data_IF_193205897802
#
_entry.id   IF_193205897802
#
_cell.length_a   1.000
_cell.length_b   1.000
_cell.length_c   1.000
_cell.angle_alpha   90.00
_cell.angle_beta   90.00
_cell.angle_gamma   90.00
#
_symmetry.space_group_name_H-M   'P 1'
#
loop_
_entity.id
_entity.type
_entity.pdbx_description
1 polymer ?
2 non-polymer ?
3 non-polymer ?
4 non-polymer ?
5 non-polymer ?
6 water ?
#
# COMPACT_ATOMS: atom_id res chain seq x y z
N UNK A 7 19.27 9.96 -20.65
CA UNK A 7 19.47 8.52 -20.48
C UNK A 7 18.18 7.75 -20.74
N UNK A 8 18.31 6.44 -20.90
CA UNK A 8 17.13 5.61 -21.08
C UNK A 8 16.20 5.68 -19.87
N UNK A 9 16.75 5.62 -18.66
CA UNK A 9 15.90 5.69 -17.47
C UNK A 9 15.20 7.02 -17.37
N UNK A 10 15.89 8.12 -17.71
CA UNK A 10 15.23 9.42 -17.67
C UNK A 10 14.11 9.49 -18.71
N UNK A 11 14.32 8.87 -19.87
CA UNK A 11 13.27 8.85 -20.88
C UNK A 11 12.06 8.04 -20.42
N UNK A 12 12.29 6.93 -19.73
CA UNK A 12 11.18 6.17 -19.15
C UNK A 12 10.43 7.02 -18.14
N UNK A 13 11.17 7.69 -17.24
CA UNK A 13 10.52 8.51 -16.24
C UNK A 13 9.66 9.59 -16.88
N UNK A 14 10.14 10.17 -17.98
CA UNK A 14 9.35 11.19 -18.67
C UNK A 14 8.01 10.61 -19.11
N UNK A 15 8.02 9.40 -19.68
CA UNK A 15 6.77 8.83 -20.15
C UNK A 15 5.87 8.39 -19.01
N UNK A 16 6.42 8.19 -17.82
CA UNK A 16 5.62 7.82 -16.65
C UNK A 16 4.98 9.02 -15.95
N UNK A 17 5.36 10.24 -16.29
CA UNK A 17 4.79 11.40 -15.61
C UNK A 17 3.29 11.48 -15.87
N UNK A 18 2.57 11.96 -14.86
CA UNK A 18 1.14 12.18 -14.99
C UNK A 18 0.87 13.54 -15.63
N UNK A 19 -0.12 13.57 -16.51
CA UNK A 19 -0.57 14.81 -17.12
C UNK A 19 -1.31 15.67 -16.10
N UNK A 20 -1.03 16.98 -16.09
CA UNK A 20 -1.72 17.88 -15.18
C UNK A 20 -3.21 17.93 -15.47
N UNK A 21 -3.59 17.87 -16.74
CA UNK A 21 -4.99 17.85 -17.12
C UNK A 21 -5.68 16.61 -16.58
N UNK A 22 -5.05 15.44 -16.74
CA UNK A 22 -5.62 14.21 -16.19
C UNK A 22 -5.77 14.28 -14.68
N UNK A 23 -4.75 14.80 -13.98
CA UNK A 23 -4.82 14.95 -12.53
C UNK A 23 -5.99 15.84 -12.14
N UNK A 24 -6.11 17.00 -12.78
CA UNK A 24 -7.20 17.91 -12.44
C UNK A 24 -8.55 17.23 -12.58
N UNK A 25 -8.79 16.57 -13.72
CA UNK A 25 -10.07 15.94 -13.95
C UNK A 25 -10.30 14.80 -12.97
N UNK A 26 -9.30 13.95 -12.76
CA UNK A 26 -9.49 12.80 -11.88
C UNK A 26 -9.68 13.21 -10.44
N UNK A 27 -8.92 14.22 -9.98
CA UNK A 27 -9.06 14.67 -8.60
C UNK A 27 -10.48 15.15 -8.34
N UNK A 28 -11.04 15.92 -9.27
CA UNK A 28 -12.40 16.39 -9.10
C UNK A 28 -13.41 15.26 -9.04
N UNK A 29 -13.28 14.30 -9.96
CA UNK A 29 -14.19 13.16 -9.98
C UNK A 29 -14.13 12.38 -8.67
N UNK A 30 -12.92 12.04 -8.23
CA UNK A 30 -12.79 11.20 -7.04
C UNK A 30 -13.29 11.92 -5.81
N UNK A 31 -12.92 13.19 -5.63
CA UNK A 31 -13.36 13.91 -4.44
C UNK A 31 -14.88 14.00 -4.40
N UNK A 32 -15.52 14.23 -5.54
CA UNK A 32 -16.96 14.31 -5.57
C UNK A 32 -17.63 13.02 -5.10
N UNK A 33 -17.15 11.89 -5.63
CA UNK A 33 -17.76 10.60 -5.27
C UNK A 33 -17.46 10.24 -3.82
N UNK A 34 -16.20 10.41 -3.40
CA UNK A 34 -15.81 10.02 -2.05
C UNK A 34 -16.51 10.88 -1.02
N UNK A 35 -16.52 12.20 -1.23
CA UNK A 35 -17.19 13.07 -0.28
C UNK A 35 -18.67 12.70 -0.16
N UNK A 36 -19.31 12.34 -1.28
CA UNK A 36 -20.71 11.93 -1.20
C UNK A 36 -20.86 10.68 -0.34
N UNK A 37 -20.04 9.66 -0.62
CA UNK A 37 -20.14 8.41 0.14
C UNK A 37 -19.87 8.64 1.62
N UNK A 38 -18.89 9.48 1.94
CA UNK A 38 -18.66 9.84 3.33
C UNK A 38 -19.91 10.40 3.97
N UNK A 39 -20.53 11.39 3.31
CA UNK A 39 -21.73 12.03 3.87
C UNK A 39 -22.83 11.00 4.10
N UNK A 40 -23.01 10.09 3.14
CA UNK A 40 -24.09 9.10 3.25
C UNK A 40 -23.80 8.07 4.32
N UNK A 41 -22.54 7.63 4.43
CA UNK A 41 -22.18 6.67 5.47
C UNK A 41 -22.39 7.25 6.86
N UNK A 42 -22.10 8.53 7.03
CA UNK A 42 -22.30 9.18 8.32
C UNK A 42 -23.76 9.21 8.75
N UNK A 43 -24.69 8.98 7.82
CA UNK A 43 -26.10 8.88 8.18
C UNK A 43 -26.43 7.56 8.87
N UNK A 44 -25.61 6.54 8.70
CA UNK A 44 -25.84 5.27 9.38
C UNK A 44 -25.34 5.35 10.81
N UNK A 45 -26.14 4.79 11.72
CA UNK A 45 -25.81 4.83 13.15
C UNK A 45 -24.43 4.24 13.43
N UNK A 46 -24.01 3.23 12.65
CA UNK A 46 -22.76 2.54 12.94
C UNK A 46 -21.54 3.29 12.44
N UNK A 47 -21.71 4.15 11.45
CA UNK A 47 -20.56 4.80 10.81
C UNK A 47 -20.56 6.32 10.99
N UNK A 48 -21.28 6.80 12.02
CA UNK A 48 -21.44 8.24 12.26
C UNK A 48 -20.12 8.97 12.28
N UNK A 49 -19.12 8.42 12.97
CA UNK A 49 -17.88 9.14 13.19
C UNK A 49 -16.81 8.92 12.15
N UNK A 50 -17.18 8.47 10.96
CA UNK A 50 -16.19 8.13 9.95
C UNK A 50 -15.49 9.38 9.44
N UNK A 51 -14.18 9.25 9.18
CA UNK A 51 -13.41 10.31 8.58
C UNK A 51 -12.55 9.74 7.47
N UNK A 52 -11.89 10.63 6.73
CA UNK A 52 -11.15 10.29 5.52
C UNK A 52 -9.65 10.37 5.76
N UNK A 53 -8.91 9.41 5.21
CA UNK A 53 -7.44 9.45 5.20
C UNK A 53 -6.98 8.98 3.83
N UNK A 54 -6.32 9.86 3.08
CA UNK A 54 -5.89 9.53 1.73
C UNK A 54 -4.56 8.80 1.81
N UNK A 55 -4.43 7.70 1.04
CA UNK A 55 -3.26 6.84 1.15
C UNK A 55 -2.83 6.40 -0.24
N UNK A 56 -1.72 5.64 -0.30
CA UNK A 56 -1.30 5.04 -1.54
C UNK A 56 -0.63 6.00 -2.50
N UNK A 57 -0.35 5.49 -3.70
CA UNK A 57 0.67 6.12 -4.54
C UNK A 57 0.26 7.50 -5.04
N UNK A 58 -1.04 7.75 -5.28
CA UNK A 58 -1.42 9.07 -5.78
C UNK A 58 -1.05 10.13 -4.76
N UNK A 59 -1.31 9.86 -3.49
CA UNK A 59 -1.07 10.82 -2.43
C UNK A 59 0.38 10.85 -1.98
N UNK A 60 1.15 9.84 -2.37
CA UNK A 60 2.59 9.79 -2.17
C UNK A 60 3.36 10.32 -3.37
N UNK A 61 2.66 10.76 -4.43
CA UNK A 61 3.31 11.33 -5.60
C UNK A 61 4.20 10.32 -6.32
N UNK A 62 3.82 9.05 -6.26
CA UNK A 62 4.55 8.01 -7.00
C UNK A 62 3.59 7.20 -7.88
N UNK A 63 2.39 7.71 -8.12
CA UNK A 63 1.51 7.11 -9.12
C UNK A 63 2.10 7.34 -10.50
N UNK A 64 2.12 6.30 -11.34
CA UNK A 64 2.72 6.40 -12.67
C UNK A 64 1.69 6.24 -13.77
N UNK A 65 2.01 6.82 -14.93
CA UNK A 65 1.29 6.66 -16.19
C UNK A 65 -0.01 7.45 -16.28
N UNK A 66 -0.97 7.17 -15.41
CA UNK A 66 -2.26 7.83 -15.42
C UNK A 66 -2.79 7.87 -14.00
N UNK A 67 -3.54 8.90 -13.63
CA UNK A 67 -4.14 8.98 -12.29
C UNK A 67 -5.45 8.22 -12.26
N UNK A 68 -5.35 6.89 -12.41
CA UNK A 68 -6.53 6.05 -12.60
C UNK A 68 -6.74 5.07 -11.45
N UNK A 69 -6.05 5.24 -10.34
CA UNK A 69 -6.23 4.35 -9.20
C UNK A 69 -5.89 5.11 -7.92
N UNK A 70 -6.88 5.21 -7.04
CA UNK A 70 -6.80 5.99 -5.81
C UNK A 70 -7.13 5.08 -4.64
N UNK A 71 -6.51 5.37 -3.49
CA UNK A 71 -6.73 4.61 -2.26
C UNK A 71 -7.11 5.55 -1.14
N UNK A 72 -8.18 5.21 -0.43
CA UNK A 72 -8.62 6.01 0.70
C UNK A 72 -9.08 5.11 1.83
N UNK A 73 -8.83 5.55 3.06
CA UNK A 73 -9.34 4.90 4.24
C UNK A 73 -10.50 5.71 4.79
N UNK A 74 -11.55 5.00 5.18
CA UNK A 74 -12.66 5.59 5.93
C UNK A 74 -12.47 5.07 7.35
N UNK A 75 -11.93 5.94 8.22
CA UNK A 75 -11.49 5.54 9.55
C UNK A 75 -12.53 5.89 10.60
N UNK A 76 -12.60 5.05 11.63
CA UNK A 76 -13.59 5.16 12.69
C UNK A 76 -12.84 4.98 14.00
N UNK A 77 -12.95 5.94 14.90
CA UNK A 77 -12.31 5.82 16.20
C UNK A 77 -13.24 5.07 17.13
N UNK A 78 -12.76 3.96 17.70
CA UNK A 78 -13.52 3.15 18.63
C UNK A 78 -12.86 3.27 20.00
N UNK A 79 -13.49 3.94 20.97
CA UNK A 79 -12.86 4.09 22.28
C UNK A 79 -12.87 2.79 23.06
N UNK A 80 -11.87 2.63 23.93
CA UNK A 80 -11.78 1.47 24.82
C UNK A 80 -11.49 0.19 24.04
N UNK A 81 -10.67 0.30 22.99
CA UNK A 81 -10.37 -0.83 22.12
C UNK A 81 -9.34 -1.73 22.80
N UNK A 82 -9.57 -3.04 22.76
CA UNK A 82 -8.65 -4.02 23.30
C UNK A 82 -8.31 -5.04 22.21
N UNK A 83 -7.02 -5.28 22.01
CA UNK A 83 -6.54 -6.15 20.94
C UNK A 83 -6.01 -7.46 21.53
N UNK A 84 -6.20 -8.54 20.77
CA UNK A 84 -5.65 -9.85 21.09
C UNK A 84 -5.06 -10.42 19.82
N UNK A 85 -3.75 -10.68 19.83
CA UNK A 85 -3.10 -11.21 18.64
C UNK A 85 -3.68 -12.56 18.28
N UNK A 86 -3.91 -12.77 16.98
CA UNK A 86 -4.41 -14.04 16.47
C UNK A 86 -3.22 -14.98 16.24
N UNK A 87 -3.15 -16.04 17.04
CA UNK A 87 -2.28 -17.20 16.78
C UNK A 87 -0.85 -16.83 16.35
N UNK A 88 -0.22 -15.95 17.13
CA UNK A 88 1.16 -15.54 16.89
C UNK A 88 1.42 -15.12 15.44
N UNK A 89 0.40 -14.60 14.75
CA UNK A 89 0.59 -14.14 13.37
C UNK A 89 1.22 -12.75 13.28
N UNK A 90 1.32 -12.02 14.39
CA UNK A 90 2.01 -10.73 14.46
C UNK A 90 1.27 -9.56 13.83
N UNK A 91 0.57 -9.81 12.72
CA UNK A 91 -0.14 -8.76 11.99
C UNK A 91 -1.65 -8.80 12.15
N UNK A 92 -2.21 -9.93 12.59
CA UNK A 92 -3.66 -10.10 12.67
C UNK A 92 -4.12 -10.16 14.12
N UNK A 93 -5.28 -9.57 14.38
CA UNK A 93 -5.77 -9.34 15.73
C UNK A 93 -7.28 -9.51 15.82
N UNK A 94 -7.73 -9.95 16.98
CA UNK A 94 -9.12 -9.80 17.40
C UNK A 94 -9.28 -8.43 18.04
N UNK A 95 -10.40 -7.79 17.76
CA UNK A 95 -10.79 -6.55 18.42
C UNK A 95 -11.86 -6.90 19.44
N UNK A 96 -11.57 -6.66 20.72
CA UNK A 96 -12.51 -6.92 21.80
C UNK A 96 -13.13 -5.61 22.26
N UNK A 97 -14.39 -5.67 22.69
CA UNK A 97 -15.11 -4.47 23.09
C UNK A 97 -16.05 -4.73 24.26
N UNK A 105 -24.92 0.61 19.11
CA UNK A 105 -24.88 0.80 17.67
C UNK A 105 -23.76 -0.02 17.04
N UNK A 106 -22.84 -0.48 17.88
CA UNK A 106 -21.84 -1.45 17.45
C UNK A 106 -22.21 -2.88 17.80
N UNK A 107 -23.30 -3.08 18.56
CA UNK A 107 -23.69 -4.44 18.95
C UNK A 107 -24.01 -5.30 17.74
N UNK A 108 -24.50 -4.70 16.66
CA UNK A 108 -24.80 -5.44 15.45
C UNK A 108 -23.58 -6.19 14.89
N UNK A 109 -22.37 -5.79 15.27
CA UNK A 109 -21.15 -6.40 14.74
C UNK A 109 -20.49 -7.36 15.71
N UNK A 110 -21.04 -7.52 16.90
CA UNK A 110 -20.41 -8.38 17.90
C UNK A 110 -20.72 -9.84 17.64
N UNK A 111 -19.71 -10.69 17.87
CA UNK A 111 -19.84 -12.14 17.95
C UNK A 111 -19.28 -12.48 19.34
N UNK A 112 -20.16 -12.53 20.34
CA UNK A 112 -19.69 -12.61 21.70
C UNK A 112 -19.11 -11.26 22.11
N UNK A 113 -17.88 -11.27 22.61
CA UNK A 113 -17.14 -10.04 22.91
C UNK A 113 -16.27 -9.60 21.74
N UNK A 114 -16.38 -10.27 20.60
CA UNK A 114 -15.50 -10.07 19.45
C UNK A 114 -16.20 -9.13 18.48
N UNK A 115 -15.50 -8.07 18.05
CA UNK A 115 -16.03 -7.17 17.02
C UNK A 115 -15.63 -7.75 15.68
N UNK A 116 -16.59 -8.29 14.94
CA UNK A 116 -16.28 -9.11 13.77
C UNK A 116 -15.91 -8.22 12.59
N UNK A 117 -14.69 -8.42 12.05
CA UNK A 117 -14.29 -7.67 10.88
C UNK A 117 -15.21 -7.95 9.70
N UNK A 118 -15.58 -9.22 9.52
CA UNK A 118 -16.45 -9.61 8.41
C UNK A 118 -17.81 -8.92 8.50
N UNK A 119 -18.39 -8.88 9.69
CA UNK A 119 -19.71 -8.26 9.84
C UNK A 119 -19.67 -6.77 9.54
N UNK A 120 -18.63 -6.07 10.03
CA UNK A 120 -18.54 -4.63 9.77
C UNK A 120 -18.30 -4.36 8.28
N UNK A 121 -17.38 -5.09 7.67
CA UNK A 121 -17.11 -4.90 6.24
C UNK A 121 -18.35 -5.18 5.41
N UNK A 122 -19.12 -6.20 5.77
CA UNK A 122 -20.30 -6.54 4.98
C UNK A 122 -21.30 -5.40 4.97
N UNK A 123 -21.55 -4.78 6.12
CA UNK A 123 -22.50 -3.66 6.16
C UNK A 123 -21.93 -2.44 5.45
N UNK A 124 -20.65 -2.15 5.66
CA UNK A 124 -19.96 -1.08 4.95
C UNK A 124 -20.14 -1.24 3.44
N UNK A 125 -19.87 -2.43 2.93
CA UNK A 125 -20.00 -2.67 1.49
C UNK A 125 -21.44 -2.53 1.03
N UNK A 126 -22.39 -3.04 1.82
CA UNK A 126 -23.80 -2.93 1.44
C UNK A 126 -24.25 -1.47 1.37
N UNK A 127 -23.86 -0.65 2.34
CA UNK A 127 -24.23 0.77 2.31
C UNK A 127 -23.67 1.44 1.07
N UNK A 128 -22.38 1.24 0.79
CA UNK A 128 -21.76 1.88 -0.37
C UNK A 128 -22.46 1.43 -1.65
N UNK A 129 -22.78 0.14 -1.76
CA UNK A 129 -23.43 -0.35 -2.98
C UNK A 129 -24.78 0.31 -3.18
N UNK A 130 -25.55 0.49 -2.10
CA UNK A 130 -26.83 1.15 -2.25
C UNK A 130 -26.67 2.63 -2.58
N UNK A 131 -25.62 3.27 -2.06
CA UNK A 131 -25.46 4.70 -2.26
C UNK A 131 -24.97 5.04 -3.66
N UNK A 132 -24.05 4.24 -4.22
CA UNK A 132 -23.61 4.50 -5.59
C UNK A 132 -24.76 4.29 -6.57
N UNK A 133 -25.75 3.50 -6.20
CA UNK A 133 -26.92 3.31 -7.05
C UNK A 133 -27.79 4.57 -7.11
N UNK A 134 -27.70 5.44 -6.11
CA UNK A 134 -28.44 6.70 -6.12
C UNK A 134 -27.70 7.80 -6.87
N UNK A 135 -26.39 7.68 -7.05
CA UNK A 135 -25.63 8.68 -7.80
C UNK A 135 -26.03 8.58 -9.26
N UNK A 136 -26.68 9.62 -9.78
CA UNK A 136 -27.17 9.60 -11.15
C UNK A 136 -26.47 10.59 -12.07
N UNK A 137 -25.65 11.49 -11.53
CA UNK A 137 -24.88 12.43 -12.33
C UNK A 137 -23.50 11.89 -12.72
N UNK A 138 -23.21 10.63 -12.40
CA UNK A 138 -21.90 10.06 -12.67
C UNK A 138 -22.05 8.55 -12.72
N UNK A 139 -21.35 7.92 -13.65
CA UNK A 139 -21.32 6.46 -13.74
C UNK A 139 -20.37 5.93 -12.68
N UNK A 140 -20.92 5.31 -11.64
CA UNK A 140 -20.12 4.68 -10.58
C UNK A 140 -20.65 3.27 -10.38
N UNK A 141 -19.76 2.29 -10.46
CA UNK A 141 -20.12 0.90 -10.18
C UNK A 141 -19.13 0.33 -9.18
N UNK A 142 -19.53 -0.79 -8.57
CA UNK A 142 -18.70 -1.51 -7.61
C UNK A 142 -18.12 -2.74 -8.29
N UNK A 143 -16.81 -2.90 -8.18
CA UNK A 143 -16.15 -4.07 -8.74
C UNK A 143 -16.41 -5.29 -7.84
N UNK A 144 -16.38 -6.47 -8.47
CA UNK A 144 -16.59 -7.70 -7.71
C UNK A 144 -15.56 -7.83 -6.60
N UNK A 145 -15.99 -8.43 -5.49
CA UNK A 145 -15.10 -8.68 -4.37
C UNK A 145 -13.84 -9.40 -4.82
N UNK A 146 -12.70 -8.89 -4.38
CA UNK A 146 -11.40 -9.51 -4.63
C UNK A 146 -10.95 -10.16 -3.33
N UNK A 147 -10.92 -11.49 -3.31
CA UNK A 147 -10.49 -12.21 -2.13
C UNK A 147 -9.21 -11.66 -1.55
N UNK A 148 -9.16 -11.51 -0.23
CA UNK A 148 -7.98 -10.97 0.43
C UNK A 148 -7.84 -9.46 0.40
N UNK A 149 -8.82 -8.75 -0.17
CA UNK A 149 -8.69 -7.29 -0.05
C UNK A 149 -9.60 -6.78 1.05
N UNK A 150 -9.12 -5.85 1.88
CA UNK A 150 -10.00 -5.21 2.87
C UNK A 150 -10.83 -4.09 2.28
N UNK A 151 -10.67 -3.77 1.00
CA UNK A 151 -11.29 -2.61 0.39
C UNK A 151 -12.58 -2.95 -0.35
N UNK A 152 -13.45 -1.96 -0.44
CA UNK A 152 -14.54 -1.93 -1.41
C UNK A 152 -14.05 -1.08 -2.58
N UNK A 153 -14.11 -1.62 -3.79
CA UNK A 153 -13.50 -0.97 -4.94
C UNK A 153 -14.58 -0.47 -5.89
N UNK A 154 -14.50 0.81 -6.24
CA UNK A 154 -15.40 1.44 -7.18
C UNK A 154 -14.68 1.75 -8.48
N UNK A 155 -15.46 1.82 -9.57
CA UNK A 155 -14.97 2.27 -10.87
C UNK A 155 -15.81 3.46 -11.30
N UNK A 156 -15.16 4.60 -11.50
CA UNK A 156 -15.83 5.85 -11.87
C UNK A 156 -15.62 6.09 -13.36
N UNK A 157 -16.72 6.28 -14.09
CA UNK A 157 -16.67 6.62 -15.51
C UNK A 157 -15.89 5.59 -16.33
N UNK A 158 -15.93 4.32 -15.92
CA UNK A 158 -15.20 3.23 -16.55
C UNK A 158 -13.69 3.43 -16.60
N UNK A 159 -13.16 4.41 -15.87
CA UNK A 159 -11.76 4.78 -16.03
C UNK A 159 -10.97 4.83 -14.74
N UNK A 160 -11.58 5.25 -13.63
CA UNK A 160 -10.85 5.54 -12.40
C UNK A 160 -11.28 4.56 -11.33
N UNK A 161 -10.34 3.78 -10.81
CA UNK A 161 -10.62 2.87 -9.72
C UNK A 161 -10.31 3.54 -8.39
N UNK A 162 -11.17 3.29 -7.40
CA UNK A 162 -10.99 3.83 -6.06
C UNK A 162 -11.19 2.70 -5.05
N UNK A 163 -10.17 2.45 -4.24
CA UNK A 163 -10.25 1.49 -3.14
C UNK A 163 -10.62 2.23 -1.85
N UNK A 164 -11.73 1.85 -1.23
CA UNK A 164 -12.19 2.46 0.01
C UNK A 164 -12.06 1.40 1.09
N UNK A 165 -11.13 1.59 2.03
CA UNK A 165 -10.87 0.63 3.11
C UNK A 165 -11.41 1.15 4.42
N UNK A 166 -12.37 0.42 4.98
CA UNK A 166 -12.80 0.66 6.35
C UNK A 166 -11.64 0.41 7.30
N UNK A 167 -11.47 1.30 8.27
CA UNK A 167 -10.40 1.13 9.24
C UNK A 167 -10.86 1.57 10.62
N UNK A 168 -10.48 0.81 11.63
CA UNK A 168 -10.63 1.24 13.01
C UNK A 168 -9.35 1.96 13.42
N UNK A 169 -9.51 3.08 14.11
CA UNK A 169 -8.38 3.88 14.55
C UNK A 169 -8.15 3.66 16.03
N UNK A 170 -6.90 3.36 16.40
CA UNK A 170 -6.50 3.27 17.80
C UNK A 170 -5.45 4.32 18.10
N UNK A 171 -5.68 5.10 19.16
CA UNK A 171 -4.70 6.06 19.63
C UNK A 171 -3.84 5.50 20.77
N UNK A 172 -3.87 4.19 21.00
CA UNK A 172 -3.02 3.56 21.99
C UNK A 172 -1.64 3.28 21.40
N UNK A 173 -0.71 2.87 22.26
CA UNK A 173 0.61 2.48 21.80
C UNK A 173 0.51 1.36 20.77
N UNK A 174 1.46 1.37 19.82
CA UNK A 174 1.46 0.37 18.78
C UNK A 174 1.69 -1.02 19.38
N UNK A 175 1.16 -2.06 18.74
CA UNK A 175 1.32 -3.41 19.29
C UNK A 175 2.78 -3.84 19.37
N UNK A 176 3.04 -4.76 20.30
CA UNK A 176 4.40 -5.21 20.56
C UNK A 176 5.09 -5.79 19.33
N UNK A 177 4.33 -6.35 18.39
CA UNK A 177 4.93 -6.90 17.17
C UNK A 177 5.67 -5.85 16.33
N UNK A 178 5.45 -4.56 16.60
CA UNK A 178 6.12 -3.48 15.87
C UNK A 178 7.34 -2.95 16.59
N UNK A 179 7.68 -3.49 17.76
CA UNK A 179 8.70 -2.87 18.61
C UNK A 179 10.04 -2.74 17.90
N UNK A 180 10.38 -3.71 17.04
CA UNK A 180 11.64 -3.74 16.33
C UNK A 180 11.53 -3.31 14.87
N UNK A 181 10.37 -2.81 14.46
CA UNK A 181 10.17 -2.34 13.10
C UNK A 181 10.48 -0.86 12.96
N UNK A 182 10.17 -0.34 11.78
CA UNK A 182 10.36 1.09 11.50
C UNK A 182 11.78 1.53 11.84
N UNK A 183 12.75 0.82 11.27
CA UNK A 183 14.17 1.00 11.62
C UNK A 183 14.77 2.18 10.84
N UNK A 184 14.22 3.37 11.10
CA UNK A 184 14.53 4.57 10.34
C UNK A 184 15.55 5.48 11.03
N UNK A 185 16.11 5.06 12.17
CA UNK A 185 16.87 5.99 13.00
C UNK A 185 18.07 6.58 12.27
N UNK A 186 18.79 5.78 11.49
CA UNK A 186 19.98 6.28 10.82
C UNK A 186 19.66 7.14 9.61
N UNK A 187 18.42 7.09 9.13
CA UNK A 187 17.99 7.79 7.94
C UNK A 187 17.17 9.03 8.33
N UNK A 188 16.01 8.84 8.95
CA UNK A 188 15.10 9.92 9.27
C UNK A 188 15.20 10.41 10.71
N UNK A 189 15.95 9.71 11.57
CA UNK A 189 16.27 10.05 12.95
C UNK A 189 15.48 9.26 13.99
N UNK A 190 16.09 9.10 15.16
CA UNK A 190 15.39 8.49 16.28
C UNK A 190 14.26 9.37 16.77
N UNK A 191 14.43 10.69 16.70
CA UNK A 191 13.37 11.60 17.10
C UNK A 191 12.14 11.42 16.23
N UNK A 192 12.34 11.27 14.92
CA UNK A 192 11.22 11.05 14.02
C UNK A 192 10.55 9.71 14.27
N UNK A 193 11.35 8.66 14.50
CA UNK A 193 10.75 7.37 14.82
C UNK A 193 9.83 7.47 16.02
N UNK A 194 10.29 8.13 17.09
CA UNK A 194 9.47 8.28 18.27
C UNK A 194 8.20 9.07 17.98
N UNK A 195 8.33 10.15 17.20
CA UNK A 195 7.16 10.95 16.85
C UNK A 195 6.16 10.16 16.02
N UNK A 196 6.64 9.36 15.06
CA UNK A 196 5.73 8.58 14.24
C UNK A 196 4.99 7.53 15.08
N UNK A 197 5.68 6.94 16.06
CA UNK A 197 5.08 5.92 16.89
C UNK A 197 4.12 6.47 17.93
N UNK A 198 4.05 7.79 18.09
CA UNK A 198 3.01 8.43 18.88
C UNK A 198 1.73 8.66 18.10
N UNK A 199 1.74 8.44 16.78
CA UNK A 199 0.54 8.61 15.99
C UNK A 199 -0.36 7.38 16.13
N UNK A 200 -1.62 7.50 15.72
CA UNK A 200 -2.53 6.36 15.79
C UNK A 200 -2.07 5.25 14.87
N UNK A 201 -2.65 4.07 15.06
CA UNK A 201 -2.53 3.00 14.08
C UNK A 201 -3.92 2.51 13.71
N UNK A 202 -3.99 1.71 12.65
CA UNK A 202 -5.26 1.31 12.09
C UNK A 202 -5.38 -0.20 11.99
N UNK A 203 -6.62 -0.66 12.04
CA UNK A 203 -6.96 -2.06 11.80
C UNK A 203 -7.93 -2.11 10.64
N UNK A 204 -7.66 -2.96 9.66
CA UNK A 204 -8.49 -3.07 8.47
C UNK A 204 -9.05 -4.49 8.37
N UNK A 205 -10.19 -4.67 7.73
CA UNK A 205 -10.85 -5.99 7.70
C UNK A 205 -10.27 -6.89 6.62
N UNK A 206 -8.99 -7.21 6.76
CA UNK A 206 -8.34 -8.28 6.02
C UNK A 206 -8.10 -9.42 6.99
N UNK A 207 -8.61 -10.61 6.65
CA UNK A 207 -8.67 -11.72 7.58
C UNK A 207 -7.46 -12.64 7.46
N UNK A 208 -7.06 -13.20 8.60
CA UNK A 208 -5.97 -14.16 8.62
C UNK A 208 -6.41 -15.46 7.96
N UNK A 209 -5.46 -16.14 7.32
CA UNK A 209 -5.71 -17.47 6.79
C UNK A 209 -5.95 -18.43 7.96
N UNK A 210 -6.90 -19.35 7.76
CA UNK A 210 -7.23 -20.40 8.74
C UNK A 210 -7.32 -21.69 7.95
N UNK A 211 -6.17 -22.33 7.73
CA UNK A 211 -6.11 -23.50 6.87
C UNK A 211 -6.35 -23.13 5.43
N UNK A 212 -7.36 -23.74 4.80
CA UNK A 212 -7.80 -23.33 3.48
C UNK A 212 -8.89 -22.28 3.53
N UNK A 213 -9.39 -21.94 4.72
CA UNK A 213 -10.34 -20.88 4.92
C UNK A 213 -9.69 -19.64 5.51
N UNK A 214 -10.49 -18.86 6.23
CA UNK A 214 -9.99 -17.65 6.85
C UNK A 214 -10.75 -17.37 8.14
N UNK A 215 -10.10 -16.66 9.05
CA UNK A 215 -10.69 -16.32 10.35
C UNK A 215 -11.42 -14.99 10.12
N UNK A 216 -12.71 -15.10 9.79
CA UNK A 216 -13.51 -13.97 9.33
C UNK A 216 -13.68 -12.90 10.38
N UNK A 217 -13.37 -13.17 11.64
CA UNK A 217 -13.48 -12.17 12.69
C UNK A 217 -12.27 -11.27 12.78
N UNK A 218 -11.14 -11.66 12.19
CA UNK A 218 -9.87 -10.99 12.45
C UNK A 218 -9.66 -9.75 11.59
N UNK A 219 -8.86 -8.84 12.12
CA UNK A 219 -8.45 -7.60 11.47
C UNK A 219 -6.94 -7.62 11.28
N UNK A 220 -6.43 -6.72 10.44
CA UNK A 220 -5.01 -6.63 10.18
C UNK A 220 -4.50 -5.22 10.43
N UNK A 221 -3.30 -5.10 11.02
CA UNK A 221 -2.70 -3.80 11.25
C UNK A 221 -2.39 -3.10 9.93
N UNK A 222 -2.60 -1.79 9.89
CA UNK A 222 -2.18 -0.99 8.75
C UNK A 222 -1.48 0.26 9.22
N UNK A 223 -0.34 0.55 8.61
CA UNK A 223 0.42 1.78 8.83
C UNK A 223 0.56 2.60 7.55
N UNK A 224 -0.46 2.53 6.69
CA UNK A 224 -0.37 3.19 5.39
C UNK A 224 -0.18 4.69 5.51
N UNK A 225 -0.70 5.30 6.59
CA UNK A 225 -0.49 6.72 6.83
C UNK A 225 0.97 7.04 7.15
N UNK A 226 1.66 6.13 7.84
CA UNK A 226 3.07 6.36 8.14
C UNK A 226 3.91 6.21 6.88
N UNK A 227 3.57 5.24 6.02
CA UNK A 227 4.25 5.11 4.74
C UNK A 227 4.15 6.39 3.94
N UNK A 228 2.96 7.03 3.95
CA UNK A 228 2.79 8.27 3.20
C UNK A 228 3.65 9.38 3.80
N UNK A 229 3.68 9.46 5.13
CA UNK A 229 4.48 10.52 5.75
C UNK A 229 5.94 10.34 5.43
N UNK A 230 6.42 9.10 5.39
CA UNK A 230 7.83 8.86 5.06
C UNK A 230 8.11 9.25 3.62
N UNK A 231 7.29 8.76 2.68
CA UNK A 231 7.54 9.06 1.27
C UNK A 231 7.48 10.55 0.98
N UNK A 232 6.61 11.29 1.69
CA UNK A 232 6.46 12.73 1.46
C UNK A 232 7.40 13.58 2.32
N UNK A 233 8.24 12.97 3.14
CA UNK A 233 9.24 13.71 3.89
C UNK A 233 10.41 12.74 4.03
N UNK A 234 11.05 12.47 2.90
CA UNK A 234 11.86 11.27 2.71
C UNK A 234 13.36 11.47 2.85
N UNK A 235 13.84 12.71 3.04
CA UNK A 235 15.27 12.93 3.07
C UNK A 235 15.84 12.93 4.47
N UNK A 236 17.14 12.66 4.58
CA UNK A 236 17.82 13.02 5.82
C UNK A 236 17.79 14.53 6.00
N UNK A 237 18.05 15.27 4.93
CA UNK A 237 17.88 16.72 4.96
C UNK A 237 16.41 17.06 4.89
N UNK A 238 15.98 17.99 5.74
CA UNK A 238 14.60 18.46 5.68
C UNK A 238 14.29 19.15 4.38
N UNK A 239 15.30 19.69 3.68
CA UNK A 239 15.09 20.36 2.42
C UNK A 239 15.37 19.46 1.21
N UNK A 240 15.48 18.14 1.42
CA UNK A 240 15.61 17.24 0.27
C UNK A 240 14.47 17.49 -0.70
N UNK A 241 14.82 17.64 -1.99
CA UNK A 241 13.88 17.86 -3.08
C UNK A 241 13.16 19.20 -3.03
N UNK A 242 13.59 20.13 -2.17
CA UNK A 242 13.03 21.48 -2.14
C UNK A 242 13.87 22.50 -2.91
N UNK A 243 15.03 22.11 -3.43
CA UNK A 243 15.85 23.02 -4.21
C UNK A 243 16.67 22.22 -5.21
N UNK A 244 17.26 22.91 -6.18
CA UNK A 244 17.95 22.24 -7.27
C UNK A 244 19.22 21.52 -6.80
N UNK A 245 19.78 21.92 -5.65
CA UNK A 245 20.97 21.28 -5.12
C UNK A 245 20.66 20.01 -4.32
N UNK A 246 19.39 19.73 -4.03
CA UNK A 246 19.01 18.59 -3.21
C UNK A 246 17.97 17.71 -3.89
N UNK A 247 18.03 17.58 -5.21
CA UNK A 247 17.09 16.73 -5.93
C UNK A 247 17.60 15.29 -5.90
N UNK A 248 17.02 14.47 -5.05
CA UNK A 248 17.44 13.08 -4.97
C UNK A 248 16.62 12.25 -5.95
N UNK A 249 17.02 10.98 -6.10
CA UNK A 249 16.35 10.08 -7.04
C UNK A 249 15.57 8.97 -6.34
N UNK A 250 15.24 9.14 -5.05
CA UNK A 250 14.52 8.08 -4.34
C UNK A 250 13.19 7.76 -5.03
N UNK A 251 12.34 8.76 -5.22
CA UNK A 251 11.03 8.47 -5.77
C UNK A 251 11.12 7.98 -7.21
N UNK A 252 12.08 8.51 -7.97
CA UNK A 252 12.28 8.02 -9.32
C UNK A 252 12.62 6.53 -9.32
N UNK A 253 13.47 6.10 -8.38
CA UNK A 253 13.79 4.67 -8.31
C UNK A 253 12.56 3.84 -7.96
N UNK A 254 11.73 4.33 -7.05
CA UNK A 254 10.52 3.59 -6.70
C UNK A 254 9.58 3.50 -7.91
N UNK A 255 9.44 4.60 -8.67
CA UNK A 255 8.61 4.57 -9.87
C UNK A 255 9.13 3.55 -10.86
N UNK A 256 10.44 3.51 -11.07
CA UNK A 256 11.03 2.57 -12.03
C UNK A 256 10.85 1.13 -11.57
N UNK A 257 10.99 0.87 -10.26
CA UNK A 257 10.78 -0.49 -9.77
C UNK A 257 9.33 -0.92 -9.95
N UNK A 258 8.39 -0.01 -9.66
CA UNK A 258 6.98 -0.34 -9.85
C UNK A 258 6.67 -0.64 -11.31
N UNK A 259 7.23 0.17 -12.22
CA UNK A 259 6.98 -0.01 -13.64
C UNK A 259 7.59 -1.32 -14.14
N UNK A 260 8.79 -1.64 -13.67
CA UNK A 260 9.39 -2.93 -14.00
C UNK A 260 8.46 -4.08 -13.62
N UNK A 261 7.96 -4.08 -12.39
CA UNK A 261 7.09 -5.16 -11.95
C UNK A 261 5.79 -5.17 -12.73
N UNK A 262 5.17 -4.00 -12.89
CA UNK A 262 3.91 -3.91 -13.62
C UNK A 262 4.06 -4.43 -15.05
N UNK A 263 5.15 -4.04 -15.73
CA UNK A 263 5.32 -4.47 -17.11
C UNK A 263 5.54 -5.97 -17.21
N UNK A 264 6.32 -6.54 -16.28
CA UNK A 264 6.53 -7.98 -16.28
C UNK A 264 5.22 -8.72 -15.99
N UNK A 265 4.42 -8.22 -15.05
CA UNK A 265 3.14 -8.86 -14.75
C UNK A 265 2.21 -8.80 -15.96
N UNK A 266 2.23 -7.68 -16.69
CA UNK A 266 1.42 -7.57 -17.89
C UNK A 266 1.86 -8.57 -18.96
N UNK A 267 3.17 -8.71 -19.17
CA UNK A 267 3.69 -9.63 -20.17
C UNK A 267 3.34 -11.07 -19.82
N UNK A 268 3.51 -11.44 -18.56
CA UNK A 268 3.34 -12.82 -18.12
C UNK A 268 1.96 -13.07 -17.51
N UNK A 269 0.97 -12.28 -17.88
CA UNK A 269 -0.34 -12.39 -17.24
C UNK A 269 -0.99 -13.75 -17.52
N UNK A 270 -0.89 -14.24 -18.76
CA UNK A 270 -1.36 -15.58 -19.04
C UNK A 270 -0.66 -16.62 -18.16
N UNK A 271 0.50 -16.26 -17.62
CA UNK A 271 1.18 -17.05 -16.60
C UNK A 271 0.50 -16.84 -15.25
N UNK A 272 0.68 -17.82 -14.36
CA UNK A 272 0.19 -17.70 -13.00
C UNK A 272 1.27 -17.29 -12.01
N UNK A 273 2.55 -17.51 -12.35
CA UNK A 273 3.60 -17.40 -11.36
C UNK A 273 3.79 -15.98 -10.86
N UNK A 274 3.29 -14.97 -11.56
CA UNK A 274 3.48 -13.59 -11.14
C UNK A 274 2.25 -12.97 -10.49
N UNK A 275 1.14 -13.72 -10.40
CA UNK A 275 -0.10 -13.14 -9.92
C UNK A 275 0.02 -12.60 -8.49
N UNK A 276 0.81 -13.24 -7.64
CA UNK A 276 0.87 -12.86 -6.24
C UNK A 276 1.78 -11.67 -5.95
N UNK A 277 2.60 -11.22 -6.90
CA UNK A 277 3.46 -10.08 -6.65
C UNK A 277 2.70 -8.76 -6.81
N UNK A 278 3.01 -7.81 -5.94
CA UNK A 278 2.27 -6.56 -5.91
C UNK A 278 3.23 -5.40 -5.78
N UNK A 279 2.72 -4.21 -6.06
CA UNK A 279 3.54 -3.02 -5.85
C UNK A 279 3.95 -2.88 -4.39
N UNK A 280 3.22 -3.48 -3.44
CA UNK A 280 3.63 -3.38 -2.04
C UNK A 280 4.93 -4.12 -1.78
N UNK A 281 5.20 -5.18 -2.55
CA UNK A 281 6.49 -5.84 -2.42
C UNK A 281 7.62 -4.91 -2.81
N UNK A 282 7.45 -4.16 -3.91
CA UNK A 282 8.52 -3.23 -4.29
C UNK A 282 8.58 -2.06 -3.33
N UNK A 283 7.43 -1.60 -2.82
CA UNK A 283 7.42 -0.51 -1.85
C UNK A 283 8.16 -0.89 -0.59
N UNK A 284 7.90 -2.10 -0.09
CA UNK A 284 8.57 -2.59 1.11
C UNK A 284 10.08 -2.71 0.88
N UNK A 285 10.48 -3.32 -0.23
CA UNK A 285 11.90 -3.46 -0.51
C UNK A 285 12.55 -2.09 -0.62
N UNK A 286 11.85 -1.14 -1.24
CA UNK A 286 12.36 0.21 -1.35
C UNK A 286 12.61 0.85 0.01
N UNK A 287 11.68 0.71 0.95
CA UNK A 287 11.92 1.24 2.29
C UNK A 287 13.17 0.62 2.92
N UNK A 288 13.38 -0.68 2.71
CA UNK A 288 14.58 -1.30 3.25
C UNK A 288 15.84 -0.73 2.60
N UNK A 289 15.80 -0.50 1.28
CA UNK A 289 16.96 0.10 0.61
C UNK A 289 17.25 1.48 1.18
N UNK A 290 16.19 2.25 1.48
CA UNK A 290 16.41 3.57 2.09
C UNK A 290 17.06 3.45 3.47
N UNK A 291 16.65 2.45 4.25
CA UNK A 291 17.28 2.21 5.55
C UNK A 291 18.76 1.88 5.38
N UNK A 292 19.08 1.06 4.36
CA UNK A 292 20.44 0.63 4.10
C UNK A 292 21.31 1.79 3.63
N UNK A 293 20.71 2.78 2.97
CA UNK A 293 21.42 3.88 2.30
C UNK A 293 20.81 5.16 2.81
N UNK A 294 21.13 5.55 4.04
CA UNK A 294 20.38 6.62 4.72
C UNK A 294 20.77 8.04 4.31
N UNK A 295 21.88 8.26 3.61
CA UNK A 295 22.33 9.59 3.28
C UNK A 295 21.75 10.06 1.94
N UNK A 296 21.37 11.34 1.89
CA UNK A 296 20.86 11.88 0.64
C UNK A 296 21.89 11.81 -0.47
N UNK A 297 23.19 11.91 -0.12
CA UNK A 297 24.25 11.80 -1.12
C UNK A 297 24.36 10.42 -1.73
N UNK A 298 23.67 9.42 -1.19
CA UNK A 298 23.61 8.09 -1.79
C UNK A 298 22.48 7.97 -2.80
N UNK A 299 21.76 9.06 -3.03
CA UNK A 299 20.62 9.12 -3.93
C UNK A 299 20.70 10.35 -4.83
N UNK A 300 21.92 10.74 -5.20
CA UNK A 300 22.07 11.89 -6.08
C UNK A 300 21.45 11.59 -7.43
N UNK A 301 20.77 12.60 -7.99
CA UNK A 301 20.17 12.46 -9.31
C UNK A 301 21.19 12.02 -10.36
N UNK A 302 22.45 12.44 -10.22
CA UNK A 302 23.47 12.06 -11.19
C UNK A 302 23.78 10.58 -11.16
N UNK A 303 23.36 9.89 -10.10
CA UNK A 303 23.62 8.46 -9.93
C UNK A 303 22.38 7.61 -10.14
N UNK A 304 21.38 8.14 -10.86
CA UNK A 304 20.13 7.42 -11.07
C UNK A 304 20.34 5.98 -11.51
N UNK A 305 21.21 5.74 -12.49
CA UNK A 305 21.38 4.38 -13.00
C UNK A 305 21.93 3.43 -11.95
N UNK A 306 22.93 3.88 -11.18
CA UNK A 306 23.47 3.05 -10.11
C UNK A 306 22.45 2.84 -9.00
N UNK A 307 21.75 3.90 -8.59
CA UNK A 307 20.73 3.77 -7.56
C UNK A 307 19.65 2.78 -7.98
N UNK A 308 19.17 2.89 -9.22
CA UNK A 308 18.15 1.96 -9.67
C UNK A 308 18.69 0.55 -9.73
N UNK A 309 19.93 0.39 -10.22
CA UNK A 309 20.51 -0.96 -10.28
C UNK A 309 20.60 -1.58 -8.89
N UNK A 310 20.99 -0.78 -7.89
CA UNK A 310 21.05 -1.30 -6.54
C UNK A 310 19.67 -1.67 -5.99
N UNK A 311 18.63 -0.92 -6.36
CA UNK A 311 17.27 -1.31 -5.97
C UNK A 311 16.89 -2.66 -6.60
N UNK A 312 17.25 -2.83 -7.87
CA UNK A 312 16.94 -4.08 -8.58
C UNK A 312 17.66 -5.25 -7.93
N UNK A 313 18.96 -5.09 -7.66
CA UNK A 313 19.69 -6.22 -7.10
C UNK A 313 19.25 -6.51 -5.67
N UNK A 314 18.88 -5.49 -4.90
CA UNK A 314 18.33 -5.78 -3.58
C UNK A 314 17.05 -6.60 -3.68
N UNK A 315 16.16 -6.23 -4.61
CA UNK A 315 14.93 -6.98 -4.81
C UNK A 315 15.23 -8.42 -5.24
N UNK A 316 16.20 -8.60 -6.15
CA UNK A 316 16.63 -9.94 -6.53
C UNK A 316 17.11 -10.76 -5.33
N UNK A 317 17.87 -10.13 -4.43
CA UNK A 317 18.32 -10.84 -3.23
C UNK A 317 17.15 -11.23 -2.34
N UNK A 318 16.16 -10.34 -2.20
CA UNK A 318 14.96 -10.69 -1.45
C UNK A 318 14.26 -11.91 -2.06
N UNK A 319 14.13 -11.94 -3.40
CA UNK A 319 13.50 -13.08 -4.05
C UNK A 319 14.28 -14.36 -3.82
N UNK A 320 15.60 -14.31 -3.99
CA UNK A 320 16.41 -15.51 -3.87
C UNK A 320 16.34 -16.08 -2.46
N UNK A 321 16.49 -15.22 -1.45
CA UNK A 321 16.48 -15.65 -0.06
C UNK A 321 15.08 -15.88 0.46
N UNK A 322 14.06 -15.45 -0.29
CA UNK A 322 12.66 -15.57 0.16
C UNK A 322 12.47 -14.82 1.46
N UNK A 323 13.10 -13.64 1.56
CA UNK A 323 13.04 -12.80 2.74
C UNK A 323 12.68 -11.38 2.35
N UNK A 324 11.53 -10.91 2.82
CA UNK A 324 11.15 -9.50 2.63
C UNK A 324 10.28 -9.15 3.85
N UNK A 325 10.94 -8.68 4.90
CA UNK A 325 10.24 -8.36 6.13
C UNK A 325 9.31 -7.17 5.93
N UNK A 326 8.12 -7.26 6.49
CA UNK A 326 7.29 -6.08 6.58
C UNK A 326 8.04 -4.97 7.31
N UNK A 327 7.91 -3.74 6.81
CA UNK A 327 8.73 -2.65 7.33
C UNK A 327 8.38 -2.30 8.76
N UNK A 328 7.14 -2.60 9.19
CA UNK A 328 6.65 -2.27 10.52
C UNK A 328 6.64 -3.46 11.46
N UNK A 329 6.51 -4.67 10.92
CA UNK A 329 6.33 -5.90 11.69
C UNK A 329 7.38 -6.88 11.19
N UNK A 330 8.58 -6.84 11.76
CA UNK A 330 9.70 -7.60 11.16
C UNK A 330 9.48 -9.10 11.08
N UNK A 331 8.72 -9.68 11.99
CA UNK A 331 8.50 -11.12 11.93
C UNK A 331 7.44 -11.54 10.92
N UNK A 332 6.84 -10.59 10.22
CA UNK A 332 5.91 -10.91 9.14
C UNK A 332 6.71 -10.87 7.83
N UNK A 333 6.98 -12.04 7.27
CA UNK A 333 7.79 -12.14 6.05
C UNK A 333 6.88 -12.18 4.81
N UNK A 334 6.89 -11.10 4.02
CA UNK A 334 6.04 -11.03 2.84
C UNK A 334 6.38 -12.10 1.83
N UNK A 335 7.62 -12.60 1.85
CA UNK A 335 8.04 -13.64 0.92
C UNK A 335 8.06 -15.04 1.57
N UNK A 336 7.36 -15.21 2.69
CA UNK A 336 7.23 -16.53 3.29
C UNK A 336 6.60 -17.50 2.30
N UNK A 337 7.02 -18.77 2.40
CA UNK A 337 6.41 -19.81 1.58
C UNK A 337 4.94 -20.02 1.91
N UNK A 338 4.49 -19.53 3.07
CA UNK A 338 3.07 -19.58 3.41
C UNK A 338 2.26 -18.62 2.56
N UNK A 339 2.91 -17.65 1.92
CA UNK A 339 2.26 -16.64 1.10
C UNK A 339 2.56 -16.76 -0.38
N UNK A 340 3.81 -17.07 -0.75
CA UNK A 340 4.21 -17.14 -2.15
C UNK A 340 5.10 -18.37 -2.36
N UNK A 341 4.78 -19.17 -3.37
CA UNK A 341 5.53 -20.40 -3.63
C UNK A 341 6.95 -20.09 -4.06
N UNK A 342 7.88 -20.97 -3.68
CA UNK A 342 9.26 -20.87 -4.14
C UNK A 342 9.34 -20.73 -5.66
N UNK A 343 8.59 -21.55 -6.39
CA UNK A 343 8.68 -21.50 -7.85
C UNK A 343 8.31 -20.14 -8.41
N UNK A 344 7.35 -19.46 -7.77
CA UNK A 344 6.96 -18.13 -8.24
C UNK A 344 8.08 -17.12 -8.04
N UNK A 345 8.76 -17.18 -6.89
CA UNK A 345 9.87 -16.28 -6.65
C UNK A 345 11.04 -16.58 -7.60
N UNK A 346 11.29 -17.87 -7.87
CA UNK A 346 12.33 -18.21 -8.83
C UNK A 346 11.97 -17.74 -10.23
N UNK A 347 10.70 -17.84 -10.60
CA UNK A 347 10.28 -17.37 -11.92
C UNK A 347 10.49 -15.88 -12.08
N UNK A 348 10.08 -15.10 -11.08
CA UNK A 348 10.28 -13.65 -11.15
C UNK A 348 11.77 -13.30 -11.13
N UNK A 349 12.56 -14.01 -10.33
CA UNK A 349 14.01 -13.79 -10.33
C UNK A 349 14.56 -13.91 -11.74
N UNK A 350 14.16 -14.97 -12.45
CA UNK A 350 14.68 -15.21 -13.79
C UNK A 350 14.34 -14.05 -14.73
N UNK A 351 13.11 -13.54 -14.66
CA UNK A 351 12.71 -12.49 -15.58
C UNK A 351 13.40 -11.16 -15.25
N UNK A 352 13.58 -10.86 -13.95
CA UNK A 352 14.24 -9.62 -13.57
C UNK A 352 15.72 -9.67 -13.92
N UNK A 353 16.36 -10.84 -13.71
CA UNK A 353 17.76 -10.97 -14.11
C UNK A 353 17.93 -10.72 -15.60
N UNK A 354 17.04 -11.27 -16.42
CA UNK A 354 17.08 -11.02 -17.86
C UNK A 354 16.96 -9.52 -18.15
N UNK A 355 16.02 -8.84 -17.50
CA UNK A 355 15.90 -7.40 -17.72
C UNK A 355 17.19 -6.68 -17.34
N UNK A 356 17.73 -6.98 -16.16
CA UNK A 356 18.95 -6.30 -15.74
C UNK A 356 20.09 -6.56 -16.70
N UNK A 357 20.24 -7.80 -17.14
CA UNK A 357 21.36 -8.15 -17.99
C UNK A 357 21.24 -7.56 -19.40
N UNK A 358 20.05 -7.14 -19.80
CA UNK A 358 19.82 -6.63 -21.14
C UNK A 358 19.39 -5.17 -21.13
N UNK A 359 19.63 -4.46 -20.02
CA UNK A 359 19.34 -3.03 -19.91
C UNK A 359 17.86 -2.71 -20.09
N UNK A 360 17.00 -3.61 -19.58
CA UNK A 360 15.57 -3.37 -19.38
C UNK A 360 14.79 -3.21 -20.68
N UNK A 361 14.82 -4.22 -21.55
CA UNK A 361 14.02 -4.13 -22.78
C UNK A 361 12.53 -4.01 -22.51
N UNK A 362 12.05 -4.46 -21.36
CA UNK A 362 10.63 -4.34 -21.06
C UNK A 362 10.21 -2.88 -20.95
N UNK A 363 11.17 -1.96 -20.79
CA UNK A 363 10.89 -0.53 -20.75
C UNK A 363 10.70 0.08 -22.14
N UNK A 364 11.14 -0.61 -23.20
CA UNK A 364 11.11 -0.04 -24.54
C UNK A 364 9.72 -0.16 -25.15
N UNK A 365 9.31 0.89 -25.87
CA UNK A 365 8.00 0.83 -26.53
C UNK A 365 8.08 0.11 -27.87
N UNK A 366 9.20 0.18 -28.57
CA UNK A 366 9.34 -0.48 -29.86
C UNK A 366 10.45 -1.52 -29.84
#
# INVERSE_FOLDING_TARGET
DAAPGASKLRAVLEKLKLSRDDISTAAGMVKGVVDHLLLRLKCDSAFRGVGLLNTGSYYEHVKISAPNEFDVMFKLEVPRIQLEEYSNTRAYYFVKFKRNPKENHLSQFLEGEILSASKMLSKFRKIIKEEINDIKDTDVIMKRKRGGSPAVTLLISEKISVDITLALESKSSWPASTQEGLRIQNWLSAKVRKQLRLKPFYLVPKHAKEGNGFQEETWRLSFSHIEKEILNNHGKSKTCCENKEEKCCRKDCLKLMKYLLEQLKERFKDEEHLDKFSSYHVKTAFFHVCTQNPQDSQWDRKDLGLCFDNCVTYFLQCLRTEKLENYFIPEFNLFSSNLIDKRSKEFLTKQIEYERNNEFPVFDEF
#
